data_IF_713270984960
#
_entry.id   IF_713270984960
#
_cell.length_a   1.000
_cell.length_b   1.000
_cell.length_c   1.000
_cell.angle_alpha   90.00
_cell.angle_beta   90.00
_cell.angle_gamma   90.00
#
_symmetry.space_group_name_H-M   'P 1'
#
loop_
_entity.id
_entity.type
_entity.pdbx_description
1 polymer ?
#
# COMPACT_ATOMS: atom_id res chain seq x y z
N UNK A 1 6.76 -31.12 -26.44
CA UNK A 1 6.76 -30.63 -25.29
C UNK A 1 8.06 -29.97 -24.43
N UNK A 2 8.13 -28.54 -25.11
CA UNK A 2 8.88 -28.08 -24.39
C UNK A 2 8.85 -27.89 -23.21
N UNK A 3 9.90 -28.11 -21.88
CA UNK A 3 10.40 -28.55 -20.60
C UNK A 3 10.68 -26.61 -20.69
N UNK A 4 9.36 -26.25 -19.81
CA UNK A 4 9.85 -24.58 -19.37
C UNK A 4 10.41 -24.96 -18.29
N UNK A 5 11.87 -24.24 -18.28
CA UNK A 5 13.10 -24.50 -17.54
C UNK A 5 12.03 -23.22 -16.40
N UNK A 6 12.06 -23.68 -15.33
CA UNK A 6 11.71 -22.95 -14.01
C UNK A 6 12.53 -21.95 -13.35
N UNK A 7 11.94 -20.51 -13.55
CA UNK A 7 13.28 -19.13 -13.41
C UNK A 7 13.86 -19.48 -12.36
N UNK A 8 14.99 -19.36 -11.60
CA UNK A 8 15.05 -19.15 -10.40
C UNK A 8 15.15 -18.20 -10.00
N UNK A 9 14.48 -17.85 -8.93
CA UNK A 9 13.80 -16.63 -8.50
C UNK A 9 15.40 -16.19 -7.55
N UNK A 10 15.87 -16.57 -6.89
CA UNK A 10 16.82 -16.67 -6.60
C UNK A 10 18.03 -15.64 -6.77
N UNK A 11 18.17 -16.05 -8.25
CA UNK A 11 19.51 -15.63 -9.57
C UNK A 11 19.32 -14.65 -9.93
N UNK A 12 17.78 -13.61 -9.84
CA UNK A 12 17.64 -12.65 -10.57
C UNK A 12 18.17 -11.03 -10.25
N UNK A 13 18.59 -10.93 -10.79
CA UNK A 13 19.31 -9.44 -10.74
C UNK A 13 18.77 -8.42 -11.57
N UNK A 14 18.69 -6.88 -10.44
CA UNK A 14 18.29 -6.11 -11.22
C UNK A 14 18.72 -5.72 -13.22
N UNK A 15 17.81 -5.93 -14.01
CA UNK A 15 18.44 -5.56 -14.87
C UNK A 15 18.82 -4.57 -15.41
N UNK A 16 20.56 -4.33 -15.92
CA UNK A 16 20.90 -3.18 -16.50
C UNK A 16 20.13 -2.07 -16.77
N UNK A 17 18.86 -2.22 -17.95
CA UNK A 17 18.29 -0.71 -17.99
C UNK A 17 17.11 -0.44 -17.18
N UNK A 18 17.24 -0.79 -16.18
CA UNK A 18 16.33 -0.39 -14.99
C UNK A 18 17.14 0.26 -14.19
N UNK A 19 18.13 0.00 -13.70
CA UNK A 19 19.35 0.62 -13.21
C UNK A 19 19.56 1.93 -13.74
N UNK A 20 19.94 1.96 -15.19
CA UNK A 20 19.95 3.29 -16.17
C UNK A 20 19.09 3.94 -16.04
N UNK A 21 17.33 3.62 -15.89
CA UNK A 21 16.47 4.82 -15.34
C UNK A 21 16.22 4.58 -14.11
N UNK A 22 16.87 4.26 -13.50
CA UNK A 22 16.74 4.82 -11.56
C UNK A 22 18.10 5.77 -11.33
N UNK A 23 18.90 5.45 -12.26
CA UNK A 23 20.45 6.97 -11.88
C UNK A 23 19.89 7.86 -13.03
N UNK A 24 18.73 8.19 -14.15
CA UNK A 24 18.44 8.99 -14.66
C UNK A 24 18.36 10.05 -14.13
N UNK A 25 18.46 11.22 -14.56
CA UNK A 25 18.51 12.73 -13.65
C UNK A 25 16.59 13.17 -13.80
N UNK A 26 16.73 13.40 -12.14
CA UNK A 26 15.01 13.86 -12.11
C UNK A 26 14.50 14.42 -13.43
N UNK A 27 13.19 13.98 -13.24
CA UNK A 27 12.08 15.00 -14.48
C UNK A 27 11.42 16.26 -13.94
N UNK A 28 11.30 17.06 -14.86
CA UNK A 28 10.50 18.36 -14.28
C UNK A 28 9.20 17.99 -14.88
N UNK A 29 8.50 19.14 -14.98
CA UNK A 29 6.94 19.14 -15.72
C UNK A 29 6.72 19.36 -17.58
N UNK A 30 8.05 19.34 -17.84
CA UNK A 30 8.05 19.36 -19.26
C UNK A 30 8.36 18.08 -20.16
N UNK A 31 9.03 17.09 -19.29
CA UNK A 31 9.06 15.49 -19.78
C UNK A 31 7.70 15.00 -20.15
N UNK A 32 7.70 14.08 -20.63
CA UNK A 32 6.51 13.44 -21.25
C UNK A 32 5.85 12.31 -19.75
N UNK A 33 4.65 12.21 -19.19
CA UNK A 33 4.25 11.37 -18.23
C UNK A 33 4.62 10.12 -18.47
N UNK A 34 4.65 9.45 -19.43
CA UNK A 34 5.50 8.36 -19.38
C UNK A 34 6.89 7.64 -19.12
N UNK A 35 7.85 8.48 -19.49
CA UNK A 35 9.03 9.01 -19.21
C UNK A 35 9.26 8.90 -17.57
N UNK A 36 8.65 10.09 -16.97
CA UNK A 36 8.51 10.39 -15.76
C UNK A 36 7.83 9.02 -14.84
N UNK A 37 6.91 8.21 -15.32
CA UNK A 37 6.23 7.23 -14.78
C UNK A 37 7.11 5.77 -14.83
N UNK A 38 8.12 5.56 -15.77
CA UNK A 38 8.98 4.73 -15.94
C UNK A 38 10.20 4.96 -15.09
N UNK A 39 10.60 6.19 -14.86
CA UNK A 39 11.68 6.88 -14.34
C UNK A 39 11.33 5.99 -12.52
N UNK A 40 9.72 6.71 -12.07
CA UNK A 40 9.65 6.83 -10.93
C UNK A 40 9.20 4.90 -10.71
N UNK A 41 8.57 4.24 -11.49
CA UNK A 41 8.12 2.49 -10.94
C UNK A 41 9.61 2.04 -10.91
N UNK A 42 10.83 2.32 -12.07
CA UNK A 42 12.18 1.86 -12.37
C UNK A 42 12.92 1.61 -10.47
N UNK A 43 12.74 2.55 -9.65
CA UNK A 43 12.78 2.85 -8.20
C UNK A 43 11.99 1.57 -7.81
N UNK A 44 11.40 1.27 -7.87
CA UNK A 44 10.46 0.46 -7.50
C UNK A 44 10.55 -1.00 -8.00
N UNK A 45 10.85 -1.60 -8.96
CA UNK A 45 11.30 -2.85 -9.11
C UNK A 45 12.31 -2.64 -8.90
N UNK A 46 13.07 -2.11 -9.24
CA UNK A 46 14.91 -2.56 -8.30
C UNK A 46 14.20 -2.76 -6.97
N UNK A 47 13.79 -2.51 -5.99
CA UNK A 47 13.98 -2.58 -4.45
C UNK A 47 12.88 -3.96 -4.71
N UNK A 48 12.11 -4.67 -5.75
CA UNK A 48 11.55 -6.03 -6.05
C UNK A 48 12.29 -6.45 -6.28
N UNK A 49 13.81 -6.69 -6.87
CA UNK A 49 14.39 -7.81 -7.19
C UNK A 49 15.23 -7.73 -5.84
N UNK A 50 15.75 -6.47 -5.64
CA UNK A 50 16.99 -6.67 -4.33
C UNK A 50 16.42 -7.33 -2.80
N UNK A 51 14.95 -7.48 -2.69
CA UNK A 51 14.62 -8.02 -1.77
C UNK A 51 13.59 -9.37 -1.73
N UNK A 52 13.69 -9.91 -3.24
CA UNK A 52 13.11 -10.86 -3.54
C UNK A 52 13.89 -12.00 -3.18
N UNK A 53 15.51 -11.75 -2.78
CA UNK A 53 16.04 -13.37 -2.27
C UNK A 53 15.55 -13.55 -0.55
N UNK A 54 15.83 -12.65 0.50
CA UNK A 54 15.35 -12.35 1.65
C UNK A 54 13.78 -12.54 1.64
N UNK A 55 12.87 -12.29 0.77
CA UNK A 55 10.97 -12.38 1.28
C UNK A 55 10.47 -14.89 0.75
N UNK A 56 12.09 -15.24 -0.38
CA UNK A 56 11.89 -16.52 -0.60
C UNK A 56 12.51 -16.82 0.79
N UNK A 57 13.40 -16.84 1.45
CA UNK A 57 14.07 -16.98 2.46
C UNK A 57 13.19 -16.74 3.80
N UNK A 58 12.48 -15.90 4.21
CA UNK A 58 11.02 -15.79 4.69
C UNK A 58 12.09 -15.61 6.03
N UNK A 59 12.86 -15.35 6.62
CA UNK A 59 13.68 -15.02 7.96
C UNK A 59 13.51 -13.72 9.04
N UNK A 60 13.21 -12.53 7.56
CA UNK A 60 13.70 -11.69 8.14
C UNK A 60 12.00 -10.70 7.25
N UNK A 61 11.22 -10.00 8.42
CA UNK A 61 10.65 -9.65 8.37
C UNK A 61 10.52 -8.13 7.67
N UNK A 62 11.57 -7.90 7.55
CA UNK A 62 12.39 -6.48 6.69
C UNK A 62 12.30 -6.57 4.87
N UNK A 63 12.56 -7.95 4.76
CA UNK A 63 12.56 -8.19 3.27
C UNK A 63 11.14 -8.40 2.83
N UNK A 64 9.80 -8.52 3.56
CA UNK A 64 8.43 -8.74 2.98
C UNK A 64 7.75 -7.15 3.57
N UNK A 65 8.08 -6.64 4.22
CA UNK A 65 7.76 -4.98 4.68
C UNK A 65 8.04 -4.03 3.15
N UNK A 66 10.02 -4.22 2.88
CA UNK A 66 10.24 -4.11 1.75
C UNK A 66 9.63 -4.13 0.56
N UNK A 67 9.66 -5.19 -0.08
CA UNK A 67 8.52 -5.76 -1.18
C UNK A 67 7.21 -5.41 -1.31
N UNK A 68 6.60 -5.61 -0.20
CA UNK A 68 5.12 -4.97 0.21
C UNK A 68 5.32 -3.53 -0.45
N UNK A 69 6.26 -2.53 0.41
CA UNK A 69 6.06 -1.28 0.09
C UNK A 69 6.79 -0.62 -1.36
N UNK A 70 7.03 -1.91 -2.01
CA UNK A 70 7.62 -1.41 -3.16
C UNK A 70 6.40 -1.35 -4.17
N UNK A 71 5.63 -2.81 -3.97
CA UNK A 71 4.69 -3.34 -4.70
C UNK A 71 3.67 -2.13 -4.57
N UNK A 72 3.42 -1.78 -2.94
CA UNK A 72 2.10 -0.50 -3.29
C UNK A 72 2.23 0.61 -4.20
N UNK A 73 3.48 1.10 -3.89
CA UNK A 73 4.26 1.89 -4.85
C UNK A 73 4.28 2.02 -6.41
N UNK A 74 4.66 0.84 -6.34
CA UNK A 74 4.76 0.51 -8.11
C UNK A 74 2.99 0.96 -8.47
N UNK A 75 1.91 0.25 -7.86
CA UNK A 75 0.50 0.64 -8.06
C UNK A 75 0.13 1.95 -8.13
N UNK A 76 0.41 2.76 -7.37
CA UNK A 76 0.27 3.96 -7.18
C UNK A 76 0.70 4.96 -8.17
N UNK A 77 1.99 4.77 -8.42
CA UNK A 77 2.93 4.77 -9.86
C UNK A 77 2.14 4.68 -10.82
N UNK A 78 1.92 3.60 -11.53
CA UNK A 78 0.99 2.73 -12.35
C UNK A 78 -0.72 3.58 -12.58
N UNK A 79 -1.09 3.22 -11.68
CA UNK A 79 -2.35 4.37 -11.72
C UNK A 79 -2.25 6.13 -11.96
N UNK A 80 -1.14 6.45 -11.41
CA UNK A 80 -1.31 8.24 -11.78
C UNK A 80 -0.98 8.83 -12.88
N UNK A 81 0.12 7.41 -13.20
CA UNK A 81 0.69 7.81 -14.73
C UNK A 81 -0.39 6.90 -15.54
N UNK A 82 -1.62 6.13 -15.57
CA UNK A 82 -2.03 5.38 -16.32
C UNK A 82 -2.79 5.92 -17.99
N UNK A 83 -3.27 7.38 -17.88
CA UNK A 83 -3.35 8.09 -19.53
C UNK A 83 -2.36 8.33 -20.08
N UNK A 84 -0.98 8.01 -19.94
CA UNK A 84 -0.14 8.04 -20.56
C UNK A 84 0.28 6.46 -21.39
N UNK A 85 -0.27 5.91 -21.10
CA UNK A 85 -0.21 4.61 -21.56
C UNK A 85 -1.59 3.66 -21.63
N UNK A 86 -0.95 2.64 -22.71
CA UNK A 86 -2.37 2.00 -23.29
C UNK A 86 -3.01 0.84 -22.59
N UNK A 87 -4.21 1.20 -21.58
CA UNK A 87 -5.56 0.75 -20.58
C UNK A 87 -5.44 -0.99 -20.45
N UNK A 88 -5.47 -1.53 -21.50
CA UNK A 88 -5.60 -3.02 -21.35
C UNK A 88 -3.93 -3.02 -20.56
N UNK A 89 -2.50 -2.73 -21.05
CA UNK A 89 -1.83 -3.20 -20.44
C UNK A 89 -1.37 -2.60 -19.60
N UNK A 90 -1.90 -1.63 -18.55
CA UNK A 90 -1.86 -1.04 -17.46
C UNK A 90 -2.98 -1.38 -16.56
N UNK A 91 -3.90 -2.39 -17.47
CA UNK A 91 -4.86 -2.87 -16.05
C UNK A 91 -4.23 -4.54 -15.72
N UNK A 92 -3.47 -4.87 -16.92
CA UNK A 92 -3.10 -6.73 -16.68
C UNK A 92 -1.99 -6.40 -16.02
N UNK A 93 -1.30 -5.71 -15.81
CA UNK A 93 0.22 -5.12 -14.28
C UNK A 93 -0.43 -5.24 -13.37
N UNK A 94 -1.25 -4.17 -13.34
CA UNK A 94 -2.10 -3.36 -11.99
C UNK A 94 -2.57 -5.09 -11.50
N UNK A 95 -3.53 -5.69 -12.24
CA UNK A 95 -4.43 -7.02 -11.35
C UNK A 95 -3.03 -7.86 -10.97
N UNK A 96 -1.91 -8.21 -12.14
CA UNK A 96 -1.05 -8.94 -11.21
C UNK A 96 -0.13 -8.49 -9.59
N UNK A 97 0.19 -6.93 -10.04
CA UNK A 97 0.79 -6.30 -9.17
C UNK A 97 -0.33 -6.12 -7.62
N UNK A 98 -1.78 -6.74 -7.64
CA UNK A 98 -2.69 -6.56 -6.68
C UNK A 98 -2.49 -7.93 -5.82
N UNK A 99 -1.91 -9.11 -6.42
CA UNK A 99 -1.78 -10.34 -6.49
C UNK A 99 -0.92 -10.72 -5.59
N UNK A 100 0.03 -9.92 -6.24
CA UNK A 100 0.94 -9.95 -5.52
C UNK A 100 0.98 -9.14 -3.96
N UNK A 101 0.94 -8.48 -3.92
CA UNK A 101 0.34 -7.36 -2.86
C UNK A 101 -0.52 -7.85 -1.84
N UNK A 102 -1.32 -8.55 -2.13
CA UNK A 102 -2.10 -9.73 -1.21
C UNK A 102 -1.22 -10.76 -0.49
N UNK A 103 -0.66 -11.02 -1.09
CA UNK A 103 0.41 -12.43 -1.03
C UNK A 103 1.29 -12.24 0.36
N UNK A 104 1.88 -10.96 0.12
CA UNK A 104 2.91 -10.07 0.87
C UNK A 104 2.54 -9.52 1.84
N UNK A 105 1.06 -8.77 1.93
CA UNK A 105 0.13 -8.45 2.86
C UNK A 105 -0.18 -9.40 3.99
N UNK A 106 -0.60 -10.56 3.49
CA UNK A 106 -0.51 -12.01 4.49
C UNK A 106 -0.07 -12.31 5.38
N UNK A 107 1.23 -11.81 4.90
CA UNK A 107 2.84 -12.79 5.55
C UNK A 107 2.57 -11.59 6.78
N UNK A 108 2.92 -10.42 6.23
CA UNK A 108 3.22 -8.39 6.94
C UNK A 108 2.65 -8.22 8.10
N UNK A 109 1.21 -8.63 7.72
CA UNK A 109 0.25 -8.88 8.96
C UNK A 109 0.40 -9.49 9.87
N UNK A 110 0.58 -10.47 9.74
CA UNK A 110 1.29 -11.39 10.97
C UNK A 110 2.49 -10.74 11.03
N UNK A 111 3.41 -10.35 10.85
CA UNK A 111 4.63 -10.05 11.18
C UNK A 111 4.76 -8.84 12.40
N UNK A 112 4.24 -7.97 11.82
CA UNK A 112 3.25 -6.99 12.39
C UNK A 112 2.56 -7.15 14.00
N UNK A 113 1.91 -8.65 13.85
CA UNK A 113 0.88 -8.68 15.42
C UNK A 113 2.17 -9.95 16.14
N UNK A 114 3.13 -10.77 15.69
CA UNK A 114 3.82 -11.11 16.27
C UNK A 114 5.15 -10.09 16.86
N UNK A 115 5.78 -9.03 16.35
CA UNK A 115 6.25 -8.39 16.49
C UNK A 115 5.66 -7.34 18.05
N UNK A 116 4.61 -7.27 17.56
CA UNK A 116 3.53 -6.68 19.17
C UNK A 116 3.52 -7.90 19.74
N UNK A 117 2.85 -8.70 20.12
CA UNK A 117 2.95 -9.86 21.14
C UNK A 117 4.27 -9.63 21.79
N UNK A 118 5.35 -10.25 21.14
CA UNK A 118 6.43 -10.20 21.44
C UNK A 118 6.91 -9.42 22.48
N UNK A 119 7.09 -7.91 22.06
CA UNK A 119 7.65 -6.95 22.79
C UNK A 119 6.10 -7.14 24.28
N UNK A 120 4.91 -7.38 24.04
CA UNK A 120 4.26 -7.24 24.90
C UNK A 120 4.72 -8.23 26.07
N UNK A 121 5.17 -9.10 25.51
CA UNK A 121 5.45 -10.76 26.90
C UNK A 121 6.46 -10.06 27.04
N UNK A 122 7.82 -9.31 26.98
CA UNK A 122 8.89 -8.83 27.40
C UNK A 122 8.61 -8.07 28.62
N UNK A 123 7.73 -7.35 28.32
CA UNK A 123 6.77 -6.46 29.10
C UNK A 123 5.69 -7.02 30.64
N UNK A 124 6.06 -8.28 30.17
CA UNK A 124 5.18 -9.07 31.69
C UNK A 124 5.89 -9.90 32.47
N UNK A 125 5.20 -9.84 33.37
CA UNK A 125 6.06 -11.23 34.24
C UNK A 125 5.97 -12.56 33.84
N UNK A 126 6.92 -13.78 33.91
CA UNK A 126 6.66 -14.83 33.81
C UNK A 126 5.61 -15.68 33.51
N UNK A 127 4.83 -15.53 34.47
CA UNK A 127 3.51 -16.18 34.03
C UNK A 127 2.47 -15.75 33.44
N UNK A 128 2.95 -14.45 32.80
CA UNK A 128 1.67 -13.26 32.21
C UNK A 128 2.81 -13.87 30.36
N UNK A 129 3.99 -14.10 30.33
CA UNK A 129 4.99 -14.29 29.47
C UNK A 129 4.08 -16.20 28.85
N UNK A 130 3.61 -16.64 29.75
CA UNK A 130 3.48 -18.00 29.35
C UNK A 130 2.11 -17.99 28.72
N UNK A 131 1.46 -17.39 29.29
CA UNK A 131 0.41 -17.36 28.82
C UNK A 131 0.08 -16.55 27.28
N UNK A 132 1.08 -15.79 27.08
CA UNK A 132 0.87 -15.03 25.63
C UNK A 132 1.91 -15.93 24.74
N UNK A 133 3.02 -16.85 25.27
CA UNK A 133 3.39 -17.57 24.44
C UNK A 133 2.73 -18.98 23.40
N UNK A 134 1.68 -19.28 23.98
CA UNK A 134 0.35 -19.87 23.15
C UNK A 134 -0.27 -19.58 22.11
N UNK A 135 -0.47 -18.15 22.08
CA UNK A 135 -1.09 -17.04 21.37
C UNK A 135 -0.02 -16.31 20.24
N UNK A 136 1.43 -16.47 20.45
CA UNK A 136 2.44 -16.44 19.51
C UNK A 136 2.96 -17.41 19.03
N UNK A 137 2.75 -18.80 19.64
CA UNK A 137 3.36 -20.06 18.60
C UNK A 137 1.63 -20.17 17.56
N UNK A 138 0.75 -19.43 17.68
CA UNK A 138 -0.57 -19.61 17.09
C UNK A 138 -0.22 -18.63 16.06
N UNK A 139 0.00 -17.68 16.38
CA UNK A 139 0.16 -16.41 15.18
C UNK A 139 1.27 -16.84 14.17
N UNK A 140 2.64 -17.56 14.88
CA UNK A 140 3.72 -17.67 14.29
C UNK A 140 3.18 -18.84 13.03
N UNK A 141 2.57 -19.46 13.87
CA UNK A 141 2.16 -20.96 12.73
C UNK A 141 1.08 -20.68 11.32
N UNK A 142 0.46 -19.66 11.98
CA UNK A 142 -0.43 -18.90 10.60
C UNK A 142 0.48 -18.20 9.51
N UNK A 143 1.46 -17.37 10.61
CA UNK A 143 2.74 -16.49 9.32
C UNK A 143 3.24 -17.27 8.26
N UNK A 144 3.90 -18.68 9.49
CA UNK A 144 4.66 -19.56 8.25
C UNK A 144 3.58 -20.22 7.00
N UNK A 145 2.39 -20.59 7.44
CA UNK A 145 1.19 -20.64 6.58
C UNK A 145 0.73 -19.43 5.25
N UNK A 146 0.73 -18.51 5.96
CA UNK A 146 1.01 -17.28 5.01
C UNK A 146 2.17 -17.15 3.94
N UNK A 147 3.23 -17.46 4.34
CA UNK A 147 4.56 -17.46 4.05
C UNK A 147 5.06 -18.29 2.81
N UNK A 148 4.45 -20.28 3.20
CA UNK A 148 4.30 -20.84 2.29
C UNK A 148 3.64 -20.52 1.18
N UNK A 149 2.34 -19.66 1.04
CA UNK A 149 1.17 -19.39 0.55
C UNK A 149 1.48 -18.33 -0.63
N UNK A 150 2.68 -17.66 0.12
CA UNK A 150 3.39 -16.62 -0.53
C UNK A 150 3.86 -17.01 -1.64
N UNK A 151 4.88 -18.00 -1.09
CA UNK A 151 6.33 -19.14 -2.07
C UNK A 151 5.38 -19.30 -3.23
N UNK A 152 4.43 -20.10 -2.70
CA UNK A 152 3.84 -20.60 -3.79
C UNK A 152 2.69 -19.64 -5.17
N UNK A 153 3.03 -18.73 -4.48
CA UNK A 153 2.48 -17.25 -5.52
C UNK A 153 3.72 -16.83 -6.53
N UNK A 154 4.54 -16.66 -5.77
CA UNK A 154 5.63 -15.87 -6.57
C UNK A 154 6.46 -17.19 -7.49
N UNK A 155 6.33 -18.77 -7.22
CA UNK A 155 6.64 -20.15 -8.08
C UNK A 155 5.33 -20.17 -9.29
N UNK A 156 4.47 -18.92 -9.18
CA UNK A 156 3.51 -19.07 -10.34
C UNK A 156 3.96 -18.83 -11.65
N UNK A 157 3.64 -19.24 -13.00
CA UNK A 157 4.05 -18.54 -14.37
C UNK A 157 3.32 -17.26 -14.27
N UNK A 158 2.45 -16.70 -13.66
CA UNK A 158 1.51 -15.37 -13.91
C UNK A 158 2.97 -14.63 -13.22
N UNK A 159 3.53 -14.82 -11.90
CA UNK A 159 4.28 -14.15 -11.46
C UNK A 159 5.87 -14.05 -11.67
N UNK A 160 6.08 -15.16 -12.37
CA UNK A 160 7.22 -14.58 -13.12
C UNK A 160 7.41 -14.09 -13.97
N UNK A 161 5.98 -14.16 -14.90
CA UNK A 161 5.50 -13.26 -15.95
C UNK A 161 5.24 -11.90 -15.56
N UNK A 162 5.18 -11.66 -14.85
CA UNK A 162 5.10 -10.17 -14.13
C UNK A 162 6.42 -9.30 -13.99
N UNK A 163 7.62 -9.77 -13.31
CA UNK A 163 8.65 -9.41 -13.34
C UNK A 163 9.04 -9.01 -14.71
N UNK A 164 8.95 -9.89 -15.56
CA UNK A 164 9.67 -9.75 -17.16
C UNK A 164 8.60 -8.63 -17.65
N UNK A 165 7.62 -8.59 -17.63
CA UNK A 165 6.37 -7.81 -18.29
C UNK A 165 6.26 -6.73 -17.11
N UNK A 166 6.86 -6.18 -16.25
CA UNK A 166 7.41 -4.95 -15.80
C UNK A 166 8.77 -4.35 -16.42
N UNK A 167 9.31 -5.28 -16.60
CA UNK A 167 11.16 -5.11 -17.03
C UNK A 167 10.74 -4.50 -18.74
N UNK A 168 10.25 -5.25 -19.69
CA UNK A 168 9.46 -4.63 -20.81
C UNK A 168 9.08 -3.48 -20.70
N UNK A 169 7.57 -3.54 -19.63
CA UNK A 169 6.94 -1.99 -19.77
C UNK A 169 7.82 -0.97 -19.24
N UNK A 170 8.97 -1.08 -18.42
CA UNK A 170 9.65 0.07 -18.48
C UNK A 170 10.73 0.22 -19.45
N UNK A 171 11.62 -1.14 -19.92
CA UNK A 171 12.68 -1.06 -21.12
C UNK A 171 12.37 -0.60 -22.34
N UNK A 172 11.19 -0.62 -22.87
CA UNK A 172 10.24 -1.05 -24.15
C UNK A 172 9.27 0.57 -24.41
N UNK A 173 9.57 1.48 -24.94
CA UNK A 173 9.03 2.71 -24.88
C UNK A 173 7.69 3.19 -25.57
N UNK A 174 8.24 2.09 -27.04
CA UNK A 174 7.33 2.83 -28.20
C UNK A 174 5.99 2.34 -28.17
N UNK A 175 5.82 1.03 -27.87
CA UNK A 175 4.75 -0.02 -28.32
C UNK A 175 3.70 0.11 -27.00
N UNK A 176 3.90 0.79 -25.76
CA UNK A 176 3.20 0.78 -24.71
C UNK A 176 2.34 2.40 -24.65
N UNK A 177 3.05 3.56 -24.92
CA UNK A 177 2.56 4.58 -24.91
C UNK A 177 1.10 5.11 -25.72
N UNK A 178 0.08 5.48 -25.17
CA UNK A 178 -1.00 5.75 -25.62
C UNK A 178 -0.67 7.48 -26.47
N UNK A 179 -0.81 6.83 -27.88
CA UNK A 179 -0.83 8.22 -28.66
C UNK A 179 -2.12 9.03 -28.32
N UNK A 180 -2.29 10.40 -28.07
CA UNK A 180 -3.46 11.23 -27.74
C UNK A 180 -3.29 11.93 -29.12
N UNK A 181 -5.05 12.30 -29.13
CA UNK A 181 -5.21 13.17 -29.84
C UNK A 181 -4.22 13.74 -30.76
N UNK A 182 -3.83 13.98 -32.15
CA UNK A 182 -2.74 15.10 -32.68
C UNK A 182 -1.24 13.80 -32.53
N UNK A 183 -1.25 12.83 -31.80
CA UNK A 183 0.34 12.54 -32.08
C UNK A 183 1.15 13.24 -30.91
N UNK A 184 0.59 13.57 -29.80
CA UNK A 184 1.53 14.56 -29.04
C UNK A 184 1.70 13.87 -27.82
N UNK A 185 2.94 14.00 -26.87
CA UNK A 185 3.04 12.79 -25.59
C UNK A 185 2.30 14.08 -24.74
N UNK A 186 1.38 13.06 -23.53
CA UNK A 186 1.15 13.99 -22.15
C UNK A 186 1.93 14.68 -21.51
N UNK A 187 2.37 15.60 -21.13
CA UNK A 187 3.92 15.92 -20.09
C UNK A 187 3.14 16.21 -18.79
N UNK A 188 3.99 16.28 -18.09
CA UNK A 188 4.03 15.97 -16.31
C UNK A 188 3.22 16.92 -16.55
N UNK A 189 3.10 18.40 -16.40
CA UNK A 189 2.76 19.71 -16.41
C UNK A 189 1.07 19.66 -16.40
N UNK A 190 0.66 19.09 -17.54
CA UNK A 190 -0.79 18.55 -18.03
C UNK A 190 -1.41 17.77 -17.22
N UNK A 191 -1.06 16.84 -16.45
CA UNK A 191 -1.30 16.12 -15.53
C UNK A 191 -1.71 15.88 -13.93
N UNK A 192 -0.27 16.41 -13.39
CA UNK A 192 0.69 16.05 -12.21
C UNK A 192 -0.84 16.89 -11.46
N UNK A 193 -0.54 18.27 -11.92
CA UNK A 193 -1.54 19.20 -11.08
C UNK A 193 -3.10 19.06 -10.89
N UNK A 194 -3.89 18.38 -12.17
CA UNK A 194 -5.15 17.97 -12.31
C UNK A 194 -5.57 16.92 -11.02
N UNK A 195 -4.50 15.28 -10.70
CA UNK A 195 -4.58 14.48 -10.37
C UNK A 195 -3.86 14.79 -8.87
N UNK A 196 -3.17 15.37 -8.53
CA UNK A 196 -2.99 15.81 -7.00
C UNK A 196 -4.30 16.29 -6.61
N UNK A 197 -4.45 17.75 -7.07
CA UNK A 197 -5.60 18.24 -6.73
C UNK A 197 -6.88 17.13 -6.36
N UNK A 198 -7.02 16.62 -7.07
CA UNK A 198 -7.86 15.66 -6.83
C UNK A 198 -8.36 14.62 -6.21
N UNK A 199 -6.80 14.12 -5.65
CA UNK A 199 -6.75 13.23 -4.34
C UNK A 199 -6.71 14.12 -2.80
N UNK A 200 -6.35 15.85 -3.33
CA UNK A 200 -6.49 16.51 -1.93
C UNK A 200 -7.90 16.53 -1.48
N UNK A 201 -9.16 16.74 -2.81
CA UNK A 201 -10.49 17.11 -2.54
C UNK A 201 -10.85 15.83 -1.79
N UNK A 202 -10.44 14.66 -2.29
CA UNK A 202 -10.77 13.46 -2.16
C UNK A 202 -10.65 13.47 -0.10
N UNK A 203 -9.52 14.36 0.48
CA UNK A 203 -9.28 14.38 2.07
C UNK A 203 -10.17 15.56 1.96
N UNK A 204 -10.56 16.02 1.72
CA UNK A 204 -11.60 17.33 1.63
C UNK A 204 -12.52 16.60 2.69
N UNK A 205 -13.30 15.87 1.55
CA UNK A 205 -14.37 15.36 1.63
C UNK A 205 -14.99 14.68 3.04
N UNK A 206 -14.10 14.79 3.78
CA UNK A 206 -14.03 13.71 5.34
C UNK A 206 -14.60 15.47 6.24
N UNK A 207 -14.79 16.68 5.40
CA UNK A 207 -14.46 17.67 6.59
C UNK A 207 -15.77 17.38 7.54
N UNK A 208 -17.22 17.28 6.99
CA UNK A 208 -18.19 17.18 7.58
C UNK A 208 -18.39 16.58 8.42
N UNK A 209 -17.82 14.91 8.78
CA UNK A 209 -17.30 13.97 9.64
C UNK A 209 -16.52 14.01 10.58
N UNK A 210 -15.33 14.64 10.25
CA UNK A 210 -14.55 14.53 10.72
C UNK A 210 -14.07 14.90 12.76
N UNK A 211 -14.91 15.55 12.70
CA UNK A 211 -15.41 15.95 14.72
C UNK A 211 -15.65 14.36 15.50
N UNK A 212 -16.19 13.44 14.42
CA UNK A 212 -16.91 12.22 15.13
C UNK A 212 -16.53 11.26 14.20
N UNK A 213 -15.74 11.41 13.30
CA UNK A 213 -15.51 10.00 12.61
C UNK A 213 -15.44 8.49 12.90
N UNK A 214 -15.88 7.70 12.37
CA UNK A 214 -16.46 6.13 12.47
C UNK A 214 -14.97 5.66 12.27
N UNK A 215 -14.10 4.34 12.72
CA UNK A 215 -13.36 3.85 12.90
C UNK A 215 -13.24 3.65 11.52
N UNK A 216 -14.20 3.01 10.48
CA UNK A 216 -14.50 3.18 8.99
C UNK A 216 -13.92 4.22 8.41
N UNK A 217 -14.72 5.31 8.81
CA UNK A 217 -14.05 6.90 8.19
C UNK A 217 -13.28 7.12 8.40
N UNK A 218 -11.84 6.71 9.82
CA UNK A 218 -10.85 7.28 9.86
C UNK A 218 -9.72 6.14 8.47
N UNK A 219 -10.28 5.08 8.59
CA UNK A 219 -9.87 4.41 7.63
C UNK A 219 -9.58 4.33 6.68
N UNK A 220 -11.06 5.32 5.87
CA UNK A 220 -10.71 5.53 4.29
C UNK A 220 -10.09 6.72 4.40
N UNK A 221 -10.20 7.47 5.65
CA UNK A 221 -9.24 8.92 5.53
C UNK A 221 -7.80 8.46 5.51
N UNK A 222 -7.18 7.60 6.03
CA UNK A 222 -6.02 6.56 6.01
C UNK A 222 -5.48 6.52 4.30
N UNK A 223 -6.61 6.12 3.57
CA UNK A 223 -6.69 5.15 2.39
C UNK A 223 -6.55 6.78 1.73
N UNK A 224 -7.27 7.56 1.62
CA UNK A 224 -7.00 8.67 1.37
C UNK A 224 -5.76 9.33 1.22
N UNK A 225 -5.29 9.95 2.63
CA UNK A 225 -3.92 10.43 2.65
C UNK A 225 -2.72 9.71 2.42
N UNK A 226 -2.76 8.16 2.28
CA UNK A 226 -1.83 7.34 1.36
C UNK A 226 -1.93 7.41 -0.21
N UNK A 227 -2.93 7.91 -0.63
CA UNK A 227 -2.73 7.56 -2.39
C UNK A 227 -2.31 9.45 -2.40
N UNK A 228 -3.13 10.27 -1.67
CA UNK A 228 -2.33 11.97 -1.60
C UNK A 228 -0.53 11.92 -1.90
N UNK A 229 -0.03 11.51 -0.32
CA UNK A 229 1.33 10.60 -0.26
C UNK A 229 1.92 10.49 -1.67
N UNK A 230 1.66 9.52 -2.03
CA UNK A 230 2.04 8.58 -3.37
C UNK A 230 2.54 9.06 -4.68
N UNK A 231 1.45 9.98 -4.75
CA UNK A 231 1.09 11.20 -5.93
C UNK A 231 1.73 12.27 -5.31
N UNK A 232 2.13 12.80 -4.46
CA UNK A 232 3.46 13.76 -4.29
C UNK A 232 4.60 13.02 -4.31
N UNK A 233 5.10 12.29 -3.75
CA UNK A 233 5.98 11.79 -3.62
C UNK A 233 6.78 11.35 -5.51
N UNK A 234 5.62 10.68 -5.63
CA UNK A 234 5.85 10.55 -7.51
C UNK A 234 6.22 11.39 -8.12
N UNK A 235 5.77 13.20 -8.23
CA UNK A 235 5.81 14.00 -8.56
C UNK A 235 6.80 14.84 -7.91
N UNK A 236 7.23 14.61 -6.87
CA UNK A 236 8.23 15.52 -6.41
C UNK A 236 9.38 15.82 -7.37
N UNK A 237 9.85 15.30 -7.75
CA UNK A 237 11.08 15.96 -8.96
C UNK A 237 10.67 16.78 -9.55
N UNK A 238 9.07 17.30 -9.93
CA UNK A 238 8.76 18.25 -10.98
C UNK A 238 8.47 19.63 -9.65
N UNK A 239 8.05 19.09 -8.87
CA UNK A 239 7.23 19.77 -7.54
C UNK A 239 8.12 20.72 -7.22
N UNK A 240 9.86 20.43 -6.87
CA UNK A 240 10.23 20.63 -6.23
C UNK A 240 10.59 21.03 -4.38
N UNK A 241 11.74 21.33 -4.01
CA UNK A 241 11.86 21.02 -2.41
C UNK A 241 10.36 21.48 -1.57
N UNK A 242 9.69 22.25 -1.92
CA UNK A 242 8.25 23.05 -1.58
C UNK A 242 7.37 21.92 -1.15
N UNK A 243 7.42 20.77 -2.17
CA UNK A 243 6.70 19.37 -1.84
C UNK A 243 6.40 19.36 -0.48
N UNK A 244 8.20 18.48 -0.04
CA UNK A 244 8.50 17.98 1.23
C UNK A 244 8.03 18.22 2.01
N UNK A 245 7.21 19.54 2.62
CA UNK A 245 6.85 20.11 3.67
C UNK A 245 5.52 19.38 3.80
N UNK A 246 4.83 19.40 2.35
CA UNK A 246 2.94 18.87 2.35
C UNK A 246 3.36 17.65 2.59
N UNK A 247 4.05 16.95 1.71
CA UNK A 247 4.40 15.32 1.77
C UNK A 247 4.50 14.95 3.29
N UNK A 248 5.54 15.85 4.13
CA UNK A 248 5.89 15.70 5.77
C UNK A 248 3.78 15.27 6.12
N UNK A 249 3.43 16.97 5.95
CA UNK A 249 2.20 16.78 6.65
C UNK A 249 1.15 15.62 6.42
N UNK A 250 0.85 15.59 5.07
CA UNK A 250 0.12 13.78 4.82
C UNK A 250 0.43 12.85 5.31
N UNK A 251 2.29 12.69 5.68
CA UNK A 251 2.60 11.45 6.22
C UNK A 251 2.35 11.43 7.31
N UNK A 252 2.61 12.19 8.60
CA UNK A 252 1.70 12.33 9.67
C UNK A 252 0.67 11.86 9.95
N UNK A 253 -0.24 12.23 9.16
CA UNK A 253 -1.91 12.36 9.51
C UNK A 253 -1.86 10.50 9.31
N UNK A 254 -1.27 10.04 8.23
CA UNK A 254 -0.94 8.43 7.58
C UNK A 254 -0.79 7.83 8.94
N UNK A 255 0.57 8.07 8.96
CA UNK A 255 0.86 7.32 10.35
C UNK A 255 0.28 7.67 11.43
N UNK A 256 -0.08 8.58 12.15
CA UNK A 256 -1.43 8.89 13.22
C UNK A 256 -2.43 7.76 13.37
N UNK A 257 -3.37 7.77 11.78
CA UNK A 257 -4.42 7.22 11.46
C UNK A 257 -3.69 5.78 11.20
N UNK A 258 -2.70 4.92 10.72
CA UNK A 258 -2.23 3.94 10.81
C UNK A 258 -2.11 3.16 12.43
N UNK A 259 -1.67 4.26 13.09
CA UNK A 259 -1.66 3.66 14.49
C UNK A 259 -2.76 3.01 15.19
N UNK A 260 -3.81 4.36 15.07
CA UNK A 260 -5.61 3.52 15.63
C UNK A 260 -5.80 2.46 14.72
N UNK A 261 -5.92 2.64 13.45
CA UNK A 261 -5.89 1.30 12.58
C UNK A 261 -5.73 0.03 13.07
N UNK A 262 -4.55 0.40 13.64
CA UNK A 262 -3.66 -1.25 14.00
C UNK A 262 -3.80 -1.21 15.38
N UNK A 263 -4.56 -0.49 16.36
CA UNK A 263 -5.19 -0.04 17.38
C UNK A 263 -6.48 -1.32 16.94
N UNK A 264 -7.31 -0.75 16.45
CA UNK A 264 -8.83 -1.30 16.11
C UNK A 264 -7.97 -2.83 15.74
N UNK A 265 -7.37 -3.11 15.08
CA UNK A 265 -7.42 -4.76 14.13
C UNK A 265 -6.58 -5.88 15.46
N UNK A 266 -5.90 -5.07 16.59
CA UNK A 266 -5.35 -5.65 17.72
C UNK A 266 -6.91 -5.65 18.48
N UNK A 267 -7.68 -5.08 18.87
CA UNK A 267 -8.92 -5.21 19.62
C UNK A 267 -9.47 -6.44 18.65
N UNK A 268 -9.95 -6.25 17.54
CA UNK A 268 -10.75 -7.17 17.00
C UNK A 268 -10.19 -8.27 17.11
N UNK A 269 -8.78 -8.56 16.99
CA UNK A 269 -8.03 -9.68 16.52
C UNK A 269 -8.66 -10.73 18.03
N UNK A 270 -8.11 -10.41 19.42
CA UNK A 270 -8.65 -10.88 20.00
C UNK A 270 -10.45 -10.71 20.63
N UNK A 271 -11.06 -10.56 19.62
CA UNK A 271 -12.71 -10.80 20.33
C UNK A 271 -13.19 -9.92 20.98
N UNK A 272 -12.35 -8.38 21.28
CA UNK A 272 -13.33 -7.37 22.11
C UNK A 272 -14.37 -7.14 21.47
N UNK A 273 -15.88 -7.04 22.45
CA UNK A 273 -17.10 -7.07 21.86
C UNK A 273 -17.19 -5.59 21.89
N UNK A 274 -16.57 -4.32 22.21
CA UNK A 274 -16.07 -3.28 22.64
C UNK A 274 -15.30 -2.54 20.87
N UNK A 275 -14.96 -3.06 20.63
CA UNK A 275 -13.67 -3.46 19.20
C UNK A 275 -14.53 -2.93 18.03
N UNK A 276 -13.95 -1.66 17.52
CA UNK A 276 -15.16 -1.18 16.06
C UNK A 276 -14.62 -2.51 15.31
N UNK A 277 -15.62 -2.89 14.55
CA UNK A 277 -15.53 -4.11 13.49
C UNK A 277 -14.25 -3.87 12.69
N UNK A 278 -13.34 -4.07 12.78
CA UNK A 278 -11.92 -3.54 11.71
C UNK A 278 -12.37 -5.05 10.40
N UNK A 279 -12.99 -3.94 9.74
CA UNK A 279 -12.79 -5.07 8.58
C UNK A 279 -11.77 -5.33 8.06
N UNK A 280 -11.54 -6.87 7.12
CA UNK A 280 -10.83 -7.17 6.85
C UNK A 280 -10.34 -6.63 5.71
N UNK A 281 -8.69 -6.83 6.19
CA UNK A 281 -7.84 -5.74 4.62
C UNK A 281 -8.17 -5.59 3.31
N UNK A 282 -9.33 -5.19 3.01
CA UNK A 282 -10.51 -4.98 2.00
C UNK A 282 -9.67 -5.50 0.76
N UNK A 283 -10.09 -6.59 0.00
CA UNK A 283 -9.80 -6.17 -1.43
C UNK A 283 -10.00 -5.04 -1.99
N UNK A 284 -9.13 -4.44 -2.24
CA UNK A 284 -9.95 -3.10 -3.36
C UNK A 284 -10.63 -2.35 -2.58
N UNK A 285 -10.73 -1.44 -1.72
CA UNK A 285 -11.73 -0.62 -1.62
C UNK A 285 -12.41 0.27 -2.57
N UNK A 286 -13.89 1.15 -2.54
CA UNK A 286 -14.45 1.46 -3.29
C UNK A 286 -13.69 3.28 -3.97
N UNK A 287 -12.77 3.26 -3.10
CA UNK A 287 -11.44 4.81 -3.55
C UNK A 287 -10.38 4.04 -4.40
N UNK A 288 -10.45 3.00 -4.64
CA UNK A 288 -9.37 1.97 -5.51
C UNK A 288 -10.31 1.59 -6.71
N UNK A 289 -11.22 1.94 -6.83
CA UNK A 289 -12.32 1.18 -8.18
C UNK A 289 -12.21 2.73 -8.84
N UNK A 290 -12.32 3.85 -7.78
CA UNK A 290 -12.84 5.55 -8.06
C UNK A 290 -11.85 6.25 -8.93
N UNK A 291 -10.49 5.33 -8.97
CA UNK A 291 -9.55 5.41 -9.48
C UNK A 291 -9.06 5.11 -10.90
N UNK A 292 -10.10 4.84 -11.27
CA UNK A 292 -10.53 3.84 -12.83
C UNK A 292 -11.88 4.09 -13.06
N UNK A 293 -12.34 4.84 -13.23
CA UNK A 293 -13.45 5.27 -13.82
C UNK A 293 -13.72 5.38 -15.25
N UNK A 294 -13.07 5.34 -16.20
CA UNK A 294 -12.86 5.22 -17.48
C UNK A 294 -12.65 4.09 -17.92
N UNK A 295 -12.24 2.95 -17.30
CA UNK A 295 -11.31 1.35 -17.79
C UNK A 295 -12.47 0.75 -18.11
N UNK A 296 -13.90 1.03 -17.17
CA UNK A 296 -14.92 -0.07 -17.47
C UNK A 296 -15.93 -0.16 -18.59
N UNK A 297 -15.91 0.97 -19.42
CA UNK A 297 -16.83 1.03 -20.41
C UNK A 297 -16.74 0.00 -22.04
N UNK A 298 -15.92 -0.78 -21.66
CA UNK A 298 -15.56 -1.98 -22.80
C UNK A 298 -15.32 -3.61 -21.88
N UNK A 299 -16.64 -4.19 -21.63
CA UNK A 299 -16.11 -5.48 -21.11
C UNK A 299 -16.71 -6.11 -20.23
N UNK A 300 -18.11 -5.88 -20.62
CA UNK A 300 -19.17 -7.20 -20.11
C UNK A 300 -18.79 -8.43 -20.21
N UNK A 301 -18.18 -9.15 -19.12
CA UNK A 301 -18.49 -10.25 -18.60
C UNK A 301 -17.67 -11.00 -17.23
N UNK A 302 -19.02 -11.33 -16.77
CA UNK A 302 -18.94 -11.73 -15.29
C UNK A 302 -17.77 -13.08 -14.85
N UNK A 303 -17.14 -12.41 -13.54
CA UNK A 303 -16.96 -13.51 -13.08
C UNK A 303 -16.89 -13.46 -11.31
N UNK A 304 -17.76 -14.89 -11.15
CA UNK A 304 -18.38 -14.43 -10.20
C UNK A 304 -17.26 -14.43 -8.74
N UNK A 305 -17.64 -14.16 -7.48
CA UNK A 305 -17.19 -14.20 -6.10
C UNK A 305 -16.10 -15.19 -5.78
N UNK A 306 -15.20 -14.43 -5.89
CA UNK A 306 -14.12 -14.96 -4.53
C UNK A 306 -14.21 -13.99 -3.20
N UNK A 307 -15.11 -13.81 -2.93
CA UNK A 307 -15.19 -13.01 -1.47
C UNK A 307 -15.12 -13.92 -0.14
N UNK A 308 -15.05 -15.05 -0.41
CA UNK A 308 -15.27 -16.10 0.51
C UNK A 308 -13.96 -17.12 1.15
N UNK A 309 -13.04 -16.49 1.04
CA UNK A 309 -11.84 -16.87 1.85
C UNK A 309 -10.90 -16.06 2.86
N UNK A 310 -11.04 -15.55 3.39
CA UNK A 310 -10.80 -14.51 4.80
C UNK A 310 -11.93 -14.26 5.81
N UNK A 311 -12.64 -14.44 6.12
CA UNK A 311 -13.62 -14.50 7.59
C UNK A 311 -13.32 -15.60 8.22
N UNK A 312 -12.14 -16.20 8.54
CA UNK A 312 -11.78 -16.86 9.88
C UNK A 312 -10.67 -15.55 10.22
N UNK A 313 -11.57 -14.15 11.10
CA UNK A 313 -10.91 -14.21 12.36
C UNK A 313 -11.06 -15.08 13.52
N UNK A 314 -10.32 -15.89 13.68
CA UNK A 314 -10.44 -16.67 14.74
C UNK A 314 -11.06 -15.84 16.56
N UNK A 315 -12.11 -15.50 16.27
CA UNK A 315 -13.06 -14.91 17.59
C UNK A 315 -12.32 -16.08 18.85
N UNK A 316 -11.51 -15.88 19.63
CA UNK A 316 -10.91 -16.47 20.69
C UNK A 316 -12.08 -16.54 21.58
N UNK A 317 -12.98 -17.69 21.71
CA UNK A 317 -13.82 -17.95 22.88
C UNK A 317 -13.56 -16.98 24.12
N UNK A 318 -14.80 -16.30 24.18
CA UNK A 318 -14.39 -14.73 25.15
C UNK A 318 -13.95 -15.72 27.03
N UNK A 319 -13.97 -16.67 27.24
CA UNK A 319 -13.73 -18.26 28.34
C UNK A 319 -12.49 -18.04 27.91
N UNK A 320 -11.55 -17.82 27.42
CA UNK A 320 -10.30 -18.47 27.21
C UNK A 320 -9.47 -17.17 27.01
N UNK A 321 -9.80 -15.52 27.72
CA UNK A 321 -9.20 -14.55 28.18
C UNK A 321 -8.36 -14.56 28.93
N UNK A 322 -7.37 -15.34 29.12
CA UNK A 322 -6.53 -14.92 30.75
C UNK A 322 -6.42 -13.16 30.85
N UNK A 323 -6.00 -13.29 32.18
CA UNK A 323 -5.67 -12.12 32.97
C UNK A 323 -4.71 -11.37 32.19
N UNK A 324 -3.79 -11.53 31.42
CA UNK A 324 -2.72 -11.13 30.49
C UNK A 324 -3.35 -10.63 29.16
N UNK A 325 -4.09 -11.34 28.45
CA UNK A 325 -5.15 -10.48 27.18
C UNK A 325 -5.58 -9.71 27.74
N UNK A 326 -6.28 -9.21 28.96
CA UNK A 326 -6.85 -8.59 29.44
C UNK A 326 -6.39 -7.48 29.64
N UNK A 327 -5.09 -7.40 30.00
CA UNK A 327 -4.46 -6.35 30.51
C UNK A 327 -4.07 -6.06 29.08
N UNK A 328 -3.21 -6.44 28.18
CA UNK A 328 -3.08 -6.16 27.04
C UNK A 328 -4.12 -5.33 26.07
N UNK A 329 -5.59 -6.19 26.09
CA UNK A 329 -6.39 -5.27 25.50
C UNK A 329 -7.03 -3.49 25.98
N UNK A 330 -7.05 -3.85 27.15
CA UNK A 330 -6.53 -2.17 28.28
C UNK A 330 -5.74 -1.61 27.40
N UNK A 331 -4.83 -1.73 27.43
CA UNK A 331 -3.43 -0.91 26.95
C UNK A 331 -4.05 -0.60 25.54
N UNK A 332 -4.22 -1.31 24.71
CA UNK A 332 -4.48 -1.22 23.59
C UNK A 332 -5.55 -0.22 23.60
N UNK A 333 -6.64 -0.43 24.44
CA UNK A 333 -8.30 0.41 24.01
C UNK A 333 -7.67 2.15 24.33
N UNK A 334 -6.17 1.97 26.01
CA UNK A 334 -6.28 3.20 26.33
C UNK A 334 -5.29 4.37 25.37
N UNK A 335 -3.80 3.02 24.53
CA UNK A 335 -4.01 4.26 23.33
C UNK A 335 -4.51 4.86 22.29
N UNK A 336 -5.72 3.68 21.80
CA UNK A 336 -6.33 4.30 20.99
C UNK A 336 -7.01 5.89 21.20
N UNK A 337 -7.27 5.36 22.46
CA UNK A 337 -8.49 6.76 22.87
C UNK A 337 -7.59 7.98 22.97
N UNK A 338 -6.26 8.09 23.48
CA UNK A 338 -5.20 8.60 22.92
C UNK A 338 -5.04 9.58 21.61
N UNK A 339 -4.85 8.38 20.86
CA UNK A 339 -4.59 8.75 19.59
C UNK A 339 -6.17 9.21 18.84
N UNK A 340 -7.62 9.26 19.49
CA UNK A 340 -8.28 9.69 19.04
C UNK A 340 -8.61 11.24 18.71
N UNK A 341 -8.30 11.59 20.20
CA UNK A 341 -8.10 13.05 20.71
C UNK A 341 -6.79 14.04 19.93
N UNK A 342 -5.98 13.12 19.28
CA UNK A 342 -5.06 13.94 18.40
C UNK A 342 -4.96 14.19 16.69
N UNK A 343 -6.11 13.17 16.22
CA UNK A 343 -6.89 13.01 15.07
C UNK A 343 -7.01 14.65 14.82
N UNK A 344 -7.85 15.60 15.31
CA UNK A 344 -8.39 16.60 15.05
C UNK A 344 -7.73 17.61 14.86
N UNK A 345 -6.41 18.04 15.64
CA UNK A 345 -5.42 19.18 15.75
C UNK A 345 -4.71 18.48 14.16
N UNK A 346 -3.99 17.48 13.94
CA UNK A 346 -3.49 16.83 12.63
C UNK A 346 -4.24 17.56 11.39
N UNK A 347 -5.49 17.17 11.60
CA UNK A 347 -6.78 16.93 10.78
C UNK A 347 -6.81 18.48 10.05
N UNK A 348 -6.84 19.46 10.76
CA UNK A 348 -7.14 20.87 11.01
C UNK A 348 -6.04 21.62 10.01
N UNK A 349 -4.52 21.10 10.53
CA UNK A 349 -3.12 21.24 9.76
C UNK A 349 -3.24 21.12 8.81
N UNK A 350 -3.99 19.56 8.04
CA UNK A 350 -3.46 18.97 6.76
C UNK A 350 -4.76 20.10 5.69
N UNK A 351 -5.87 20.05 5.97
CA UNK A 351 -7.37 20.35 5.86
C UNK A 351 -7.64 21.86 5.57
N UNK A 352 -7.09 22.46 6.47
CA UNK A 352 -6.70 24.28 6.54
C UNK A 352 -6.81 25.16 5.40
N UNK A 353 -6.98 26.62 5.63
CA UNK A 353 -6.95 27.47 4.13
C UNK A 353 -5.21 27.37 4.20
N UNK A 354 -4.05 27.34 4.91
CA UNK A 354 -2.91 27.10 5.02
C UNK A 354 -2.09 26.45 4.02
N UNK A 355 -2.81 25.00 4.24
CA UNK A 355 -2.45 24.03 3.13
C UNK A 355 -2.72 24.21 1.79
N UNK A 356 -4.12 24.38 2.03
CA UNK A 356 -4.91 24.65 0.55
C UNK A 356 -3.80 25.46 -0.53
N UNK A 357 -4.10 26.76 0.55
CA UNK A 357 -2.78 27.68 -0.78
C UNK A 357 -1.79 27.75 -0.52
N UNK A 358 -0.52 26.69 0.33
CA UNK A 358 0.42 25.99 0.42
C UNK A 358 0.07 25.16 -1.40
N UNK A 359 -0.89 24.27 -1.13
CA UNK A 359 -1.24 23.45 -2.85
C UNK A 359 -1.16 23.91 -3.76
N UNK A 360 -2.67 25.30 -4.03
CA UNK A 360 -2.81 25.92 -4.69
C UNK A 360 -1.14 26.20 -5.53
N UNK A 361 -0.05 27.38 -4.42
CA UNK A 361 0.89 27.80 -4.97
C UNK A 361 1.82 27.03 -5.65
N UNK A 362 2.37 25.55 -5.17
CA UNK A 362 2.73 24.54 -5.40
C UNK A 362 2.23 23.89 -7.31
N UNK A 363 1.21 23.86 -7.10
CA UNK A 363 0.60 23.38 -8.34
C UNK A 363 0.60 24.55 -9.59
N UNK A 364 0.70 25.67 -9.02
CA UNK A 364 0.74 26.95 -10.48
C UNK A 364 2.33 26.91 -10.49
N UNK A 365 3.35 26.48 -10.10
CA UNK A 365 4.57 26.73 -10.21
C UNK A 365 5.11 25.03 -11.46
N UNK A 366 4.17 24.37 -11.63
CA UNK A 366 4.46 23.15 -12.43
C UNK A 366 4.40 23.44 -13.92
#
# INVERSE_FOLDING_TARGET
MAKHKQIDLAALSVPDAIERLTEAAPFSGMESLALAGRQAMAKHVSKLYAHLPGVLNGDDPHDIHQMRVATRRLRASLTSTAPAYRAELVEKLYQRLRRLARALGDVRDRDVQLIRLRRTADEQSDSAQSELRAVIERVQAERDKAHAALLDELQRRRTQRLLRDLTAFLTDPLDQVQAKDHGLPLLVHHHAGSVIWRRYESIRRFETVMPHASSERLHQLRIACKHLRYTLELFEPALGEDARALIKQVEAMQEHLGDIHDADVALSYFGDADAPAAEPPHPTTQAEQDIMPDMRASGQNGDTDVSGAITHIYEMPAQDQTNSIQMYLETRRSERQTLLADVEPLWRQLSGDASRRKLTKLLAAL
#
